data_IF_369696705884
#
_entry.id   IF_369696705884
#
_cell.length_a   1.000
_cell.length_b   1.000
_cell.length_c   1.000
_cell.angle_alpha   90.00
_cell.angle_beta   90.00
_cell.angle_gamma   90.00
#
_symmetry.space_group_name_H-M   'P 1'
#
loop_
_entity.id
_entity.type
_entity.pdbx_description
1 polymer ?
#
# COMPACT_ATOMS: atom_id res chain seq x y z
N UNK A 1 9.27 4.15 -7.49
CA UNK A 1 7.54 3.78 -8.02
C UNK A 1 6.74 2.83 -6.71
N UNK A 2 5.51 3.32 -6.42
CA UNK A 2 4.65 2.31 -5.35
C UNK A 2 3.84 1.71 -6.11
N UNK A 3 3.46 0.14 -5.96
CA UNK A 3 2.45 -0.17 -6.20
C UNK A 3 1.65 -1.61 -5.03
N UNK A 4 0.41 -0.52 -4.75
CA UNK A 4 -0.10 -0.94 -3.93
C UNK A 4 -1.59 -2.01 -4.44
N UNK A 5 -1.61 -3.08 -4.16
CA UNK A 5 -3.02 -4.38 -5.01
C UNK A 5 -3.81 -5.00 -3.85
N UNK A 6 -4.95 -4.13 -3.59
CA UNK A 6 -5.61 -5.15 -2.83
C UNK A 6 -6.91 -5.69 -3.30
N UNK A 7 -7.45 -6.80 -2.56
CA UNK A 7 -8.56 -7.54 -3.24
C UNK A 7 -9.30 -7.45 -1.63
N UNK A 8 -10.42 -6.80 -1.95
CA UNK A 8 -11.30 -6.60 -0.28
C UNK A 8 -12.80 -7.44 -0.91
N UNK A 9 -12.98 -8.10 0.31
CA UNK A 9 -14.23 -8.74 -0.04
C UNK A 9 -14.56 -9.68 -0.91
N UNK A 10 -13.54 -10.10 -1.69
CA UNK A 10 -13.41 -11.10 -2.90
C UNK A 10 -13.01 -12.57 -2.02
N UNK A 11 -12.31 -12.61 -1.09
CA UNK A 11 -12.56 -14.01 -0.03
C UNK A 11 -13.23 -14.19 0.52
N UNK A 12 -14.11 -14.92 1.37
CA UNK A 12 -15.16 -15.14 2.38
C UNK A 12 -14.61 -14.71 3.51
N UNK A 13 -13.77 -15.90 3.55
CA UNK A 13 -12.80 -15.98 5.13
C UNK A 13 -11.44 -14.78 5.12
N UNK A 14 -11.12 -14.45 4.38
CA UNK A 14 -10.11 -13.30 3.93
C UNK A 14 -10.35 -12.48 3.39
N UNK A 15 -11.09 -10.85 4.25
CA UNK A 15 -11.82 -9.86 3.60
C UNK A 15 -10.86 -9.03 2.67
N UNK A 16 -9.89 -8.92 3.30
CA UNK A 16 -8.60 -7.99 2.67
C UNK A 16 -7.21 -8.85 2.55
N UNK A 17 -6.95 -8.75 1.21
CA UNK A 17 -5.38 -9.27 1.11
C UNK A 17 -4.86 -8.89 0.04
N UNK A 18 -3.91 -8.13 0.66
CA UNK A 18 -3.45 -6.78 -0.16
C UNK A 18 -1.24 -7.37 -0.61
N UNK A 19 -0.63 -6.90 -1.76
CA UNK A 19 -0.02 -6.90 -2.34
C UNK A 19 0.81 -5.91 -2.44
N UNK A 20 2.13 -5.45 -2.24
CA UNK A 20 2.60 -4.04 -2.22
C UNK A 20 4.28 -4.09 -2.68
N UNK A 21 4.62 -3.31 -3.46
CA UNK A 21 5.88 -3.21 -3.52
C UNK A 21 6.46 -1.88 -3.72
N UNK A 22 7.01 -1.46 -2.28
CA UNK A 22 7.94 0.03 -1.90
C UNK A 22 9.30 0.32 -2.85
N UNK A 23 8.73 1.25 -3.32
CA UNK A 23 9.94 1.63 -4.03
C UNK A 23 10.42 3.07 -3.89
N UNK A 24 12.15 2.98 -3.74
CA UNK A 24 12.40 4.07 -2.83
C UNK A 24 14.01 3.97 -3.03
N UNK A 25 15.03 5.11 -2.68
CA UNK A 25 15.86 5.74 -2.59
C UNK A 25 16.61 4.00 -2.47
N UNK A 26 17.76 3.66 -2.92
CA UNK A 26 18.72 2.18 -2.75
C UNK A 26 19.40 2.53 -0.94
N UNK A 27 19.51 3.85 -0.27
CA UNK A 27 20.33 3.95 0.76
C UNK A 27 19.44 4.22 1.58
N UNK A 28 18.43 4.59 1.45
CA UNK A 28 17.17 5.15 2.54
C UNK A 28 16.96 3.94 3.62
N UNK A 29 17.69 3.80 4.53
CA UNK A 29 17.31 2.95 5.98
C UNK A 29 15.87 2.39 5.97
N UNK A 30 15.45 1.42 6.60
CA UNK A 30 14.39 0.85 7.01
C UNK A 30 14.56 -0.51 7.66
N UNK A 31 13.61 -0.52 8.57
CA UNK A 31 13.61 -1.93 9.13
C UNK A 31 12.62 -2.82 8.53
N UNK A 32 12.76 -4.09 9.00
CA UNK A 32 11.35 -5.00 8.14
C UNK A 32 10.61 -5.15 9.70
N UNK A 33 9.46 -5.48 9.00
CA UNK A 33 7.84 -5.60 10.10
C UNK A 33 8.67 -6.13 11.14
N UNK A 34 7.55 -4.87 12.26
CA UNK A 34 8.45 -5.75 14.04
C UNK A 34 6.77 -5.00 14.29
N UNK A 35 6.76 -5.48 15.54
CA UNK A 35 5.34 -5.42 16.79
C UNK A 35 5.97 -3.74 16.96
N UNK A 36 5.09 -2.70 16.56
CA UNK A 36 5.58 -1.26 16.46
C UNK A 36 4.41 -0.56 17.66
N UNK A 37 3.26 -0.96 18.05
CA UNK A 37 2.58 -0.20 19.20
C UNK A 37 2.14 -1.50 19.99
N UNK A 38 1.69 -0.97 21.33
CA UNK A 38 1.15 -2.35 22.29
C UNK A 38 -0.08 -1.96 22.64
N UNK A 39 -0.92 -0.86 22.06
CA UNK A 39 -2.48 -0.25 22.50
C UNK A 39 -2.29 1.18 21.50
N UNK A 40 -2.94 0.58 20.51
CA UNK A 40 -3.19 -1.20 19.73
C UNK A 40 -1.83 -1.79 19.79
N UNK A 41 -1.95 -3.26 19.50
CA UNK A 41 -1.09 -3.67 18.78
C UNK A 41 -0.79 -3.26 16.95
N UNK A 42 0.09 -2.99 16.81
CA UNK A 42 0.84 -2.55 15.02
C UNK A 42 1.84 -3.47 15.05
N UNK A 43 1.35 -4.42 13.45
CA UNK A 43 2.42 -4.79 12.84
C UNK A 43 3.08 -3.90 11.83
N UNK A 44 4.65 -3.10 11.36
CA UNK A 44 4.49 -2.78 10.10
C UNK A 44 6.43 -2.33 9.96
N UNK A 45 6.65 -2.14 8.70
CA UNK A 45 7.85 -1.82 8.83
C UNK A 45 8.22 -0.53 8.99
N UNK A 46 9.44 -0.33 9.31
CA UNK A 46 9.57 0.92 9.80
C UNK A 46 11.06 1.98 8.72
N UNK A 47 10.19 3.32 8.17
CA UNK A 47 11.00 4.02 8.00
C UNK A 47 12.12 4.79 9.35
N UNK A 48 13.28 4.05 8.99
CA UNK A 48 14.11 4.50 10.42
C UNK A 48 14.81 5.98 9.96
N UNK A 49 14.26 6.75 9.26
CA UNK A 49 14.82 8.08 8.87
C UNK A 49 13.78 9.26 9.09
N UNK A 50 12.36 8.64 9.01
CA UNK A 50 11.37 9.27 9.12
C UNK A 50 10.42 8.99 10.68
N UNK A 51 10.49 7.75 10.62
CA UNK A 51 9.95 6.79 12.28
C UNK A 51 8.47 7.10 11.98
N UNK A 52 8.30 6.82 10.63
CA UNK A 52 6.63 6.68 10.24
C UNK A 52 6.99 5.18 9.37
N UNK A 53 5.72 4.64 8.81
CA UNK A 53 5.45 3.73 7.95
C UNK A 53 4.90 3.39 6.47
N UNK A 54 4.84 2.38 5.51
CA UNK A 54 4.21 3.07 4.36
C UNK A 54 3.30 1.68 4.34
N UNK A 55 3.52 0.83 5.29
CA UNK A 55 2.04 -0.28 5.12
C UNK A 55 2.14 -1.28 6.56
N UNK A 56 0.92 -1.70 7.25
CA UNK A 56 0.86 -1.98 8.32
C UNK A 56 -0.40 -2.44 8.68
N UNK A 57 -0.94 -3.41 9.55
CA UNK A 57 -1.86 -3.74 10.63
C UNK A 57 -2.04 -3.62 11.80
N UNK A 58 -3.06 -3.80 12.41
CA UNK A 58 -3.47 -3.72 13.66
C UNK A 58 -4.34 -5.00 13.87
N UNK A 59 -4.40 -4.80 15.40
CA UNK A 59 -4.78 -6.24 16.18
C UNK A 59 -6.47 -5.87 15.83
N UNK A 60 -6.92 -4.96 15.62
CA UNK A 60 -8.55 -4.91 14.73
C UNK A 60 -8.67 -5.19 13.77
N UNK A 61 -7.67 -5.83 12.79
CA UNK A 61 -7.88 -6.21 11.32
C UNK A 61 -7.64 -4.94 10.35
N UNK A 62 -7.29 -3.75 10.90
CA UNK A 62 -7.46 -2.32 10.08
C UNK A 62 -5.78 -2.80 9.34
N UNK A 63 -5.85 -2.92 7.96
CA UNK A 63 -4.56 -2.16 6.98
C UNK A 63 -5.00 -0.98 6.46
N UNK A 64 -3.50 -0.57 7.26
CA UNK A 64 -3.23 0.99 6.30
C UNK A 64 -2.33 0.39 5.50
N UNK A 65 -1.80 1.29 4.11
CA UNK A 65 -0.99 1.25 3.14
C UNK A 65 -1.31 2.79 2.39
N UNK A 66 -0.13 3.42 2.09
CA UNK A 66 0.04 4.54 1.03
C UNK A 66 1.31 4.50 -0.01
N UNK A 67 0.84 4.66 -1.02
CA UNK A 67 2.26 5.68 -2.11
C UNK A 67 2.12 6.86 -2.21
N UNK A 68 3.14 7.14 -2.59
CA UNK A 68 2.99 8.84 -3.30
C UNK A 68 2.26 8.99 -4.00
N UNK A 69 1.56 10.19 -4.26
CA UNK A 69 0.84 10.90 -5.26
C UNK A 69 1.69 11.50 -6.10
N UNK A 70 1.88 11.20 -7.39
CA UNK A 70 2.38 12.26 -8.67
C UNK A 70 1.17 13.96 -8.68
N UNK A 71 1.20 15.02 -8.48
CA UNK A 71 1.09 16.11 -8.73
C UNK A 71 1.85 16.74 -9.33
N UNK A 72 1.29 17.88 -10.38
CA UNK A 72 1.66 19.38 -11.06
C UNK A 72 1.24 20.59 -9.93
N UNK A 73 0.81 20.20 -8.44
CA UNK A 73 0.93 21.00 -7.63
C UNK A 73 2.30 20.99 -6.84
N UNK A 74 2.44 21.53 -6.03
CA UNK A 74 4.14 20.77 -5.16
C UNK A 74 3.42 21.44 -3.58
N UNK A 75 2.53 20.23 -3.16
CA UNK A 75 2.22 20.49 -1.76
C UNK A 75 3.46 20.12 -1.18
N UNK A 76 3.39 21.70 0.01
CA UNK A 76 4.38 21.34 0.77
C UNK A 76 4.61 20.14 1.88
N UNK A 77 5.36 19.66 2.27
CA UNK A 77 5.70 18.43 3.42
C UNK A 77 6.05 19.04 4.21
N UNK A 78 5.58 19.14 5.39
CA UNK A 78 5.92 19.69 6.78
C UNK A 78 5.84 18.70 7.45
N UNK A 79 5.64 17.34 7.51
CA UNK A 79 4.48 16.11 7.92
C UNK A 79 5.15 14.94 7.19
N UNK A 80 5.91 13.81 7.69
CA UNK A 80 5.73 12.33 6.90
C UNK A 80 4.51 11.84 6.47
N UNK A 81 4.60 11.41 5.05
CA UNK A 81 3.21 10.75 5.20
C UNK A 81 3.55 9.53 6.03
N UNK A 82 4.40 8.68 5.91
CA UNK A 82 4.73 7.30 6.79
C UNK A 82 4.17 8.15 8.56
N UNK A 83 4.38 8.96 9.12
CA UNK A 83 3.62 8.87 10.21
C UNK A 83 2.25 9.18 10.70
N UNK A 84 1.60 9.45 9.12
CA UNK A 84 0.01 9.70 9.18
C UNK A 84 -0.69 8.16 9.11
N UNK A 85 0.66 7.25 8.28
CA UNK A 85 0.44 5.57 8.38
C UNK A 85 0.03 5.31 9.13
N UNK A 86 0.90 5.93 10.68
CA UNK A 86 1.54 4.99 11.60
C UNK A 86 0.21 5.49 12.63
N UNK A 87 -0.47 6.91 12.36
CA UNK A 87 -1.36 7.36 13.24
C UNK A 87 -2.87 6.49 12.69
N UNK A 88 -2.85 6.37 11.47
CA UNK A 88 -4.14 5.87 11.06
C UNK A 88 -4.15 4.16 11.27
N UNK A 89 -3.03 3.79 11.85
CA UNK A 89 -3.16 2.33 12.50
C UNK A 89 -3.32 2.33 14.06
N UNK A 90 -3.53 3.72 14.34
CA UNK A 90 -4.01 3.70 15.76
C UNK A 90 -5.66 3.44 15.97
N UNK A 91 -6.50 3.42 14.66
CA UNK A 91 -7.54 3.58 14.66
C UNK A 91 -8.16 1.97 15.03
N UNK A 92 -9.54 1.90 15.37
CA UNK A 92 -10.15 0.62 15.20
C UNK A 92 -10.81 0.19 14.22
N UNK A 93 -11.18 1.13 13.53
CA UNK A 93 -11.64 0.88 12.23
C UNK A 93 -11.34 1.37 10.98
N UNK A 94 -11.37 0.62 10.14
CA UNK A 94 -10.70 1.72 8.49
C UNK A 94 -11.57 2.98 8.48
N UNK A 95 -13.26 3.08 9.27
CA UNK A 95 -13.59 4.40 9.02
C UNK A 95 -12.99 5.24 9.42
N UNK A 96 -12.50 5.22 11.06
CA UNK A 96 -11.69 6.07 11.88
C UNK A 96 -10.96 6.42 11.59
N UNK A 97 -9.63 5.28 10.90
CA UNK A 97 -8.82 5.14 9.97
C UNK A 97 -9.14 6.79 9.04
N UNK A 98 -9.75 6.60 8.27
CA UNK A 98 -10.16 7.27 7.40
C UNK A 98 -10.51 8.91 7.53
N UNK A 99 -11.51 9.13 8.79
CA UNK A 99 -11.52 10.62 9.51
C UNK A 99 -10.86 10.50 10.12
N UNK A 100 -9.77 10.07 10.33
CA UNK A 100 -8.41 10.96 11.25
C UNK A 100 -7.64 11.20 9.79
N UNK A 101 -7.35 10.92 8.83
CA UNK A 101 -6.32 11.00 8.04
C UNK A 101 -7.45 12.50 7.10
N UNK A 102 -8.76 12.88 7.69
CA UNK A 102 -9.00 13.77 7.35
C UNK A 102 -8.75 15.25 7.92
N UNK A 103 -9.13 14.85 9.38
CA UNK A 103 -8.50 15.77 10.40
C UNK A 103 -6.99 15.99 10.57
N UNK A 104 -6.49 14.95 9.70
CA UNK A 104 -4.59 15.49 9.69
C UNK A 104 -3.90 16.00 8.71
N UNK A 105 -4.83 16.22 7.18
CA UNK A 105 -4.69 17.33 6.26
C UNK A 105 -5.06 18.11 6.49
N UNK A 106 -5.92 18.52 7.13
CA UNK A 106 -6.71 20.02 7.83
C UNK A 106 -5.70 20.68 8.75
N UNK A 107 -4.85 19.61 9.76
CA UNK A 107 -3.46 19.86 11.11
C UNK A 107 -2.65 20.32 10.27
N UNK A 108 -2.32 19.25 9.32
CA UNK A 108 -0.72 19.18 8.95
C UNK A 108 -0.35 19.40 7.53
N UNK A 109 0.83 19.64 6.70
CA UNK A 109 0.92 19.93 5.36
C UNK A 109 1.63 18.66 4.97
N UNK A 110 1.20 17.73 4.07
CA UNK A 110 1.61 16.83 3.29
C UNK A 110 2.02 16.70 2.01
N UNK A 111 3.07 16.18 1.62
CA UNK A 111 3.26 15.71 0.09
C UNK A 111 1.99 15.02 -0.23
N UNK A 112 1.89 15.07 -1.94
CA UNK A 112 0.70 14.41 -2.57
C UNK A 112 0.74 12.25 -2.20
N UNK A 113 -0.22 12.06 -1.83
CA UNK A 113 -0.46 10.70 -1.52
C UNK A 113 -1.75 10.05 -1.86
N UNK A 114 -1.50 8.46 -1.77
CA UNK A 114 -2.70 7.63 -2.08
C UNK A 114 -2.81 6.69 -0.68
N UNK A 115 -3.23 6.69 -0.01
CA UNK A 115 -3.77 6.22 1.37
C UNK A 115 -4.90 5.48 1.27
N UNK A 116 -4.92 4.04 1.26
CA UNK A 116 -5.51 3.12 1.70
C UNK A 116 -6.07 2.70 3.06
N UNK A 117 -7.26 2.77 3.71
CA UNK A 117 -7.53 2.02 4.63
C UNK A 117 -8.24 1.49 4.57
N UNK A 118 -8.46 -0.55 5.08
CA UNK A 118 -9.49 -1.56 4.89
C UNK A 118 -9.34 -2.32 6.43
N UNK A 119 -10.72 -3.06 6.45
CA UNK A 119 -10.88 -3.85 7.57
C UNK A 119 -12.22 -4.81 6.41
N UNK A 120 -12.97 -5.38 7.70
CA UNK A 120 -13.89 -6.52 6.61
C UNK A 120 -15.01 -6.04 6.99
N UNK A 121 -14.85 -4.63 7.03
CA UNK A 121 -16.41 -4.27 6.94
C UNK A 121 -16.51 -2.87 5.78
N UNK A 122 -15.02 -1.67 5.89
CA UNK A 122 -14.93 -0.65 4.78
C UNK A 122 -13.60 -1.17 4.06
N UNK A 123 -13.50 -0.72 3.14
CA UNK A 123 -12.42 -0.16 1.96
C UNK A 123 -12.35 1.28 1.76
N UNK A 124 -11.88 2.03 2.50
CA UNK A 124 -11.69 3.77 1.67
C UNK A 124 -10.47 4.12 1.26
N UNK A 125 -10.69 4.39 -0.09
CA UNK A 125 -8.86 5.52 -0.76
C UNK A 125 -9.00 6.66 -0.12
N UNK A 126 -8.11 7.38 0.33
CA UNK A 126 -7.56 8.73 0.68
C UNK A 126 -6.62 8.97 -0.84
N UNK A 127 -7.11 10.15 -1.39
CA UNK A 127 -6.51 10.88 -2.44
C UNK A 127 -6.10 12.45 -1.88
N UNK A 128 -4.94 12.13 -1.93
CA UNK A 128 -4.17 13.98 -1.26
C UNK A 128 -3.43 14.41 -2.42
N UNK A 129 -4.17 15.71 -3.67
CA UNK A 129 -3.03 16.39 -4.37
C UNK A 129 -3.13 18.11 -3.89
N UNK A 130 -2.97 18.41 -2.69
CA UNK A 130 -3.70 19.94 -2.46
C UNK A 130 -5.12 19.79 -2.15
N UNK A 131 -5.62 19.12 -2.51
CA UNK A 131 -7.40 18.47 -1.95
C UNK A 131 -7.64 17.35 -1.64
N UNK A 132 -7.87 16.98 -0.51
CA UNK A 132 -8.63 15.44 0.09
C UNK A 132 -9.59 15.18 -1.12
N UNK A 133 -9.32 13.83 -1.09
CA UNK A 133 -11.02 13.09 -2.05
C UNK A 133 -10.63 11.67 -0.75
N UNK A 134 -12.01 11.71 -0.89
CA UNK A 134 -12.21 10.73 0.11
C UNK A 134 -13.32 9.20 -0.64
N UNK A 135 -13.04 8.22 -0.99
CA UNK A 135 -13.55 7.25 -1.86
C UNK A 135 -13.73 6.03 -1.20
N UNK A 136 -14.79 5.38 -0.97
CA UNK A 136 -15.39 4.02 -0.53
C UNK A 136 -15.33 3.25 -1.62
N UNK A 137 -14.47 2.00 -1.15
CA UNK A 137 -14.29 0.96 -2.43
C UNK A 137 -15.48 -0.07 -2.40
N UNK A 138 -15.41 -0.44 -3.51
CA UNK A 138 -16.60 -1.41 -4.06
C UNK A 138 -15.73 -3.04 -3.93
N UNK A 139 -16.19 -3.84 -3.03
CA UNK A 139 -16.05 -5.15 -3.19
C UNK A 139 -15.27 -5.60 -4.60
N UNK A 140 -13.57 -5.95 -4.70
CA UNK A 140 -13.16 -6.51 -6.07
C UNK A 140 -11.93 -5.91 -5.58
N UNK A 141 -10.63 -6.31 -6.93
CA UNK A 141 -9.71 -6.34 -7.26
C UNK A 141 -9.02 -4.48 -7.16
N UNK A 142 -8.38 -3.90 -6.41
CA UNK A 142 -7.85 -2.50 -6.77
C UNK A 142 -6.51 -2.37 -6.22
N UNK A 143 -6.11 -1.78 -7.63
CA UNK A 143 -4.66 -1.38 -7.74
C UNK A 143 -4.69 -0.13 -7.57
N UNK A 144 -3.31 0.74 -6.62
CA UNK A 144 -3.08 2.34 -6.87
C UNK A 144 -1.68 2.24 -6.27
N UNK A 145 -1.66 3.22 -7.51
CA UNK A 145 -0.07 3.59 -8.13
C UNK A 145 0.00 5.30 -7.90
N UNK A 146 1.08 5.74 -8.35
CA UNK A 146 1.76 7.44 -8.18
C UNK A 146 0.24 8.02 -8.90
N UNK A 147 -0.43 7.31 -9.86
CA UNK A 147 -1.36 8.05 -10.71
C UNK A 147 -2.85 8.07 -10.54
N UNK A 148 -2.79 7.12 -9.15
CA UNK A 148 -4.36 7.18 -7.96
C UNK A 148 -4.55 5.57 -8.69
N UNK A 149 -5.95 5.43 -8.45
CA UNK A 149 -6.57 3.97 -8.63
C UNK A 149 -6.45 3.59 -10.04
N UNK A 150 -6.20 2.43 -9.87
CA UNK A 150 -6.65 1.85 -11.27
C UNK A 150 -8.13 2.25 -12.55
N UNK A 151 -8.56 2.61 -12.99
CA UNK A 151 -9.77 2.81 -13.52
C UNK A 151 -10.11 4.68 -13.01
N UNK A 152 -9.60 5.17 -11.96
CA UNK A 152 -9.59 6.21 -12.27
C UNK A 152 -8.38 7.01 -11.82
N UNK A 153 -7.06 7.38 -12.86
CA UNK A 153 -5.85 7.40 -13.08
C UNK A 153 -5.99 9.47 -13.09
N UNK A 154 -5.45 10.33 -12.57
CA UNK A 154 -4.81 11.45 -13.15
C UNK A 154 -3.55 11.54 -13.21
N UNK A 155 -3.11 11.85 -14.69
CA UNK A 155 -1.72 12.11 -14.97
C UNK A 155 -1.39 13.05 -14.74
N UNK A 156 -0.43 13.82 -14.27
CA UNK A 156 0.03 15.14 -14.21
C UNK A 156 0.62 15.48 -15.28
N UNK A 157 0.61 17.01 -16.11
CA UNK A 157 1.35 17.37 -17.15
C UNK A 157 3.21 17.14 -17.35
N UNK A 158 3.69 17.02 -15.94
CA UNK A 158 4.96 17.31 -15.63
C UNK A 158 5.43 16.09 -15.64
N UNK A 159 4.61 14.91 -14.94
CA UNK A 159 4.42 13.27 -15.53
C UNK A 159 4.06 12.65 -16.44
N UNK A 160 3.45 13.14 -17.51
CA UNK A 160 3.03 12.57 -18.96
C UNK A 160 3.32 11.15 -19.14
N UNK A 161 4.76 11.26 -19.91
CA UNK A 161 4.69 9.51 -20.57
C UNK A 161 5.18 8.82 -19.25
N UNK A 162 5.63 8.84 -18.35
CA UNK A 162 5.51 7.96 -16.97
C UNK A 162 4.74 7.66 -16.40
N UNK A 163 3.68 8.72 -16.11
CA UNK A 163 2.14 8.74 -15.78
C UNK A 163 2.03 7.68 -16.61
N UNK A 164 1.39 7.74 -18.25
CA UNK A 164 1.10 7.09 -19.10
C UNK A 164 1.41 5.37 -19.31
N UNK A 165 2.48 5.30 -18.60
CA UNK A 165 3.35 4.02 -18.75
C UNK A 165 2.90 2.86 -17.14
N UNK A 166 2.77 3.89 -16.13
CA UNK A 166 2.35 3.43 -14.86
C UNK A 166 0.56 3.02 -15.05
N UNK A 167 -0.42 4.01 -15.91
CA UNK A 167 -1.39 4.03 -15.57
C UNK A 167 -1.52 2.50 -16.71
N UNK A 168 -0.82 2.22 -17.61
CA UNK A 168 -0.60 0.98 -18.66
C UNK A 168 -0.58 -0.84 -17.91
N UNK A 169 0.73 -0.40 -16.97
CA UNK A 169 1.47 -1.58 -16.28
C UNK A 169 0.58 -1.62 -14.58
N UNK A 170 -0.23 -0.83 -14.06
CA UNK A 170 -1.49 -0.43 -13.20
C UNK A 170 -2.44 -1.66 -13.77
N UNK A 171 -2.85 -0.95 -15.00
CA UNK A 171 -4.21 -2.09 -16.05
C UNK A 171 -3.84 -3.71 -16.20
N UNK A 172 -2.46 -3.48 -16.76
CA UNK A 172 -2.10 -4.92 -17.08
C UNK A 172 -1.80 -5.93 -15.64
N UNK A 173 -1.35 -5.11 -14.18
CA UNK A 173 -1.59 -6.20 -13.03
C UNK A 173 -2.83 -6.23 -12.80
N UNK A 174 -4.05 -5.44 -12.80
CA UNK A 174 -5.49 -5.47 -12.35
C UNK A 174 -6.08 -6.59 -13.21
N UNK A 175 -5.44 -6.75 -14.61
CA UNK A 175 -6.28 -7.62 -15.32
C UNK A 175 -6.05 -9.08 -15.11
N UNK A 176 -4.36 -9.20 -14.47
CA UNK A 176 -3.49 -10.00 -14.21
C UNK A 176 -4.06 -11.21 -12.77
N UNK A 177 -4.21 -10.10 -11.72
CA UNK A 177 -4.90 -10.17 -10.56
C UNK A 177 -6.74 -10.14 -10.77
N UNK A 178 -7.59 -10.29 -11.55
CA UNK A 178 -8.56 -10.58 -11.72
C UNK A 178 -9.02 -12.43 -10.71
N UNK A 179 -9.60 -12.28 -10.00
CA UNK A 179 -9.93 -13.44 -9.28
C UNK A 179 -10.54 -14.36 -9.73
N UNK A 180 -9.90 -15.80 -10.41
CA UNK A 180 -10.34 -16.66 -10.62
C UNK A 180 -11.28 -17.60 -10.08
N UNK A 181 -11.88 -18.22 -10.86
CA UNK A 181 -13.28 -19.43 -10.20
C UNK A 181 -12.54 -20.28 -9.55
N UNK A 182 -12.85 -20.40 -7.90
CA UNK A 182 -12.66 -21.10 -6.98
C UNK A 182 -11.52 -20.98 -6.47
N UNK A 183 -10.69 -19.89 -6.67
CA UNK A 183 -9.29 -19.41 -6.54
C UNK A 183 -9.69 -19.13 -4.89
N UNK A 184 -8.73 -19.73 -4.54
CA UNK A 184 -8.51 -19.39 -2.62
C UNK A 184 -7.88 -17.86 -2.59
N UNK A 185 -7.79 -17.37 -1.24
CA UNK A 185 -7.12 -16.09 -0.88
C UNK A 185 -5.30 -16.32 -1.19
N UNK A 186 -5.17 -17.52 -0.38
CA UNK A 186 -3.51 -18.05 -0.61
C UNK A 186 -3.00 -18.26 -1.98
N UNK A 187 -3.71 -18.81 -2.86
CA UNK A 187 -3.24 -18.65 -4.15
C UNK A 187 -3.41 -17.55 -4.95
N UNK A 188 -4.72 -16.54 -4.45
CA UNK A 188 -4.14 -15.13 -4.82
C UNK A 188 -3.24 -14.36 -4.61
N UNK A 189 -2.46 -14.26 -3.43
CA UNK A 189 -1.71 -13.75 -2.64
C UNK A 189 -0.44 -14.46 -3.91
N UNK A 190 -0.27 -15.37 -3.92
CA UNK A 190 1.17 -16.10 -4.19
C UNK A 190 1.46 -15.75 -5.74
N UNK A 191 -0.13 -15.64 -6.36
CA UNK A 191 -0.01 -15.46 -8.05
C UNK A 191 0.42 -13.89 -8.12
N UNK A 192 -0.24 -13.14 -6.88
CA UNK A 192 -0.06 -11.81 -6.53
C UNK A 192 2.07 -11.50 -6.48
N UNK A 193 2.46 -11.79 -5.64
CA UNK A 193 3.59 -12.09 -5.29
C UNK A 193 4.60 -12.47 -6.59
N UNK A 194 3.95 -13.13 -7.86
CA UNK A 194 4.88 -13.34 -8.90
C UNK A 194 4.17 -12.47 -9.71
N UNK A 195 3.04 -11.78 -10.03
CA UNK A 195 3.26 -10.59 -10.54
C UNK A 195 3.71 -9.54 -10.02
N UNK A 196 3.98 -9.35 -8.63
CA UNK A 196 4.82 -7.83 -8.28
C UNK A 196 6.43 -8.32 -8.69
N UNK A 197 6.71 -9.63 -8.57
CA UNK A 197 8.47 -9.91 -8.95
C UNK A 197 8.39 -9.73 -10.66
N UNK A 198 7.41 -9.91 -11.65
CA UNK A 198 7.68 -10.13 -13.12
C UNK A 198 7.90 -8.77 -13.58
N UNK A 199 8.81 -8.77 -13.79
CA UNK A 199 9.37 -7.16 -14.82
C UNK A 199 8.61 -6.93 -15.97
N UNK A 200 7.57 -7.72 -16.34
CA UNK A 200 6.70 -7.80 -17.52
C UNK A 200 5.43 -6.93 -17.15
N UNK A 201 5.43 -6.78 -16.03
CA UNK A 201 4.29 -6.22 -15.50
C UNK A 201 5.13 -4.18 -15.20
N UNK A 202 6.22 -4.11 -15.19
CA UNK A 202 7.04 -2.95 -15.15
C UNK A 202 6.45 -2.48 -13.63
N UNK A 203 6.33 -3.22 -12.21
CA UNK A 203 6.19 -2.59 -10.89
C UNK A 203 7.44 -3.31 -10.17
N UNK A 204 8.42 -4.11 -10.42
CA UNK A 204 9.32 -4.31 -9.90
C UNK A 204 10.80 -3.74 -10.29
N UNK A 205 11.12 -2.58 -9.61
CA UNK A 205 11.94 -1.43 -10.48
C UNK A 205 13.30 -1.52 -10.58
N UNK A 206 14.08 -1.36 -11.01
CA UNK A 206 15.76 -1.30 -10.80
C UNK A 206 16.39 -0.38 -11.75
N UNK A 207 16.66 1.34 -11.13
CA UNK A 207 17.30 2.29 -11.75
C UNK A 207 18.23 2.40 -10.83
N UNK A 208 19.71 1.74 -11.17
CA UNK A 208 20.65 1.49 -10.62
C UNK A 208 21.33 2.64 -10.71
N UNK A 209 21.40 3.35 -12.16
CA UNK A 209 22.28 4.49 -12.36
C UNK A 209 21.70 5.78 -11.58
N UNK A 210 20.09 5.65 -10.77
CA UNK A 210 19.58 6.66 -9.73
C UNK A 210 19.79 6.53 -8.58
N UNK A 211 20.00 5.20 -8.31
CA UNK A 211 20.09 4.45 -7.30
C UNK A 211 18.63 4.30 -6.34
N UNK A 212 17.90 4.15 -7.25
CA UNK A 212 16.07 4.15 -7.28
C UNK A 212 16.23 2.72 -7.38
N UNK A 213 15.06 1.90 -6.48
CA UNK A 213 13.99 0.75 -6.87
C UNK A 213 13.38 0.44 -6.17
N UNK A 214 12.97 -1.02 -6.16
CA UNK A 214 11.65 -1.42 -5.46
C UNK A 214 12.95 -2.00 -4.38
N UNK A 215 12.39 -1.56 -2.99
CA UNK A 215 13.17 -2.10 -1.85
C UNK A 215 12.83 -2.56 -0.87
N UNK A 216 11.52 -3.20 -0.93
CA UNK A 216 11.12 -3.90 -0.35
C UNK A 216 9.24 -4.61 -0.82
N UNK A 217 8.52 -5.82 -1.00
CA UNK A 217 7.69 -6.22 -1.09
C UNK A 217 6.97 -7.00 -0.09
N UNK A 218 5.64 -6.33 0.10
CA UNK A 218 4.58 -7.13 1.67
C UNK A 218 3.39 -7.60 0.83
N UNK A 219 3.20 -8.93 1.61
CA UNK A 219 2.16 -9.75 1.10
C UNK A 219 1.18 -9.28 2.85
N UNK A 220 0.21 -8.98 2.65
CA UNK A 220 -0.82 -8.77 4.09
C UNK A 220 -2.13 -9.65 3.69
N UNK A 221 -2.23 -10.63 4.31
CA UNK A 221 -3.79 -11.26 4.35
C UNK A 221 -4.82 -11.25 5.66
N UNK A 222 -5.79 -10.33 6.13
CA UNK A 222 -6.10 -10.28 7.16
C UNK A 222 -7.47 -11.23 7.27
N UNK A 223 -7.51 -12.13 8.38
CA UNK A 223 -8.85 -12.48 8.45
C UNK A 223 -9.96 -12.16 8.75
N UNK A 224 -11.35 -13.02 8.52
CA UNK A 224 -12.52 -12.63 9.25
C UNK A 224 -12.47 -11.87 10.78
N UNK A 225 -11.55 -12.79 11.59
CA UNK A 225 -11.79 -12.58 12.94
C UNK A 225 -10.56 -11.36 13.57
N UNK A 226 -9.66 -10.80 12.54
CA UNK A 226 -9.29 -9.59 12.36
C UNK A 226 -7.49 -10.14 12.83
N UNK A 227 -6.94 -11.56 12.68
CA UNK A 227 -5.79 -12.22 12.61
C UNK A 227 -5.19 -12.12 11.32
N UNK A 228 -4.11 -11.86 11.04
CA UNK A 228 -3.54 -11.94 10.01
C UNK A 228 -1.96 -12.37 9.77
N UNK A 229 -1.96 -12.82 8.51
CA UNK A 229 -0.90 -13.60 7.98
C UNK A 229 0.24 -12.20 7.17
N UNK A 230 1.41 -11.74 7.51
CA UNK A 230 1.81 -10.98 6.54
C UNK A 230 3.52 -11.65 6.59
N UNK A 231 3.81 -11.54 5.13
CA UNK A 231 4.84 -11.88 4.35
C UNK A 231 5.52 -10.69 3.75
N UNK A 232 7.25 -10.61 4.12
CA UNK A 232 7.60 -9.81 3.73
C UNK A 232 8.84 -10.04 3.05
N UNK A 233 9.38 -9.46 1.84
CA UNK A 233 10.95 -9.37 1.00
C UNK A 233 11.66 -8.43 1.57
N UNK A 234 12.82 -8.37 2.06
CA UNK A 234 13.96 -7.11 2.33
C UNK A 234 14.45 -6.91 1.56
N UNK A 235 13.77 -7.10 -0.10
CA UNK A 235 14.76 -6.53 -1.04
C UNK A 235 13.49 -6.48 -2.50
N UNK A 236 13.89 -6.50 -3.69
CA UNK A 236 13.14 -6.59 -4.55
C UNK A 236 12.56 -8.20 -4.74
N UNK A 237 11.17 -8.17 -5.18
CA UNK A 237 10.70 -9.80 -4.84
C UNK A 237 10.83 -10.56 -5.97
N UNK A 238 11.79 -10.10 -7.18
CA UNK A 238 12.01 -10.56 -8.29
C UNK A 238 13.75 -11.40 -8.15
N UNK A 239 14.30 -11.01 -6.98
CA UNK A 239 15.41 -11.83 -6.07
C UNK A 239 15.40 -12.16 -4.45
N UNK A 240 14.38 -11.81 -4.37
CA UNK A 240 14.24 -12.25 -2.66
C UNK A 240 13.44 -12.87 -2.32
N UNK A 241 13.15 -13.63 -1.29
CA UNK A 241 11.93 -14.98 -1.41
C UNK A 241 11.32 -13.53 0.00
N UNK A 242 10.01 -14.39 -0.30
CA UNK A 242 9.16 -13.40 0.72
C UNK A 242 8.93 -14.69 2.41
N UNK A 243 9.46 -14.09 3.37
CA UNK A 243 9.84 -14.60 4.71
C UNK A 243 8.45 -14.18 5.08
N UNK A 244 7.26 -14.92 6.46
CA UNK A 244 6.79 -14.83 7.22
C UNK A 244 7.58 -13.87 8.28
N UNK A 245 6.48 -13.21 8.71
CA UNK A 245 6.44 -12.01 9.84
C UNK A 245 6.48 -12.37 11.29
N UNK A 246 6.95 -12.75 11.82
CA UNK A 246 6.25 -13.11 13.28
C UNK A 246 5.28 -12.61 13.82
N UNK A 247 4.23 -12.41 13.81
CA UNK A 247 2.67 -12.00 14.39
C UNK A 247 3.33 -12.06 15.79
N UNK A 248 3.20 -11.27 16.80
CA UNK A 248 2.79 -11.87 18.05
C UNK A 248 1.04 -10.39 18.85
N UNK A 249 0.33 -10.32 17.39
CA UNK A 249 -1.42 -9.92 17.89
C UNK A 249 -1.76 -11.20 17.85
#
# INVERSE_FOLDING_TARGET
MCTLVVAWQVFADHPVVAAANRDEALDRPAEPPAVIGEDPGVIAPRDADAGGTWIGYNEFGVLVAITNRWTDADPAGERSRGLLVRDALDCESAEDAARHVERAVEADEYEGFNLLVADANAAVLCEWAGGLRVEPLDPGVHVVMNVGAIGRVTIPASWSERGERQAANGRKVREALQPEPGEHAREWRDRAANVLADHEYGVCVHHEEFEFGTRSSSLVTVDADGSADYRYADGPPCRTDFEPVESQL
#
